data_IF_650600602147
#
_entry.id   IF_650600602147
#
_cell.length_a   1.000
_cell.length_b   1.000
_cell.length_c   1.000
_cell.angle_alpha   90.00
_cell.angle_beta   90.00
_cell.angle_gamma   90.00
#
_symmetry.space_group_name_H-M   'P 1'
#
loop_
_entity.id
_entity.type
_entity.pdbx_description
1 polymer ?
#
# COMPACT_ATOMS: atom_id res chain seq x y z
N UNK A 1 35.58 23.99 17.55
CA UNK A 1 35.16 22.43 17.55
C UNK A 1 34.05 21.98 18.33
N UNK A 2 33.26 22.63 17.45
CA UNK A 2 31.61 22.29 18.39
C UNK A 2 31.28 20.46 18.36
N UNK A 3 31.19 19.95 19.37
CA UNK A 3 30.63 18.57 19.31
C UNK A 3 29.26 18.59 18.71
N UNK A 4 29.23 17.30 17.60
CA UNK A 4 27.87 17.08 16.98
C UNK A 4 27.88 15.67 18.44
N UNK A 5 26.68 16.43 19.22
CA UNK A 5 26.30 15.14 19.71
C UNK A 5 25.34 14.83 18.89
N UNK A 6 25.11 13.61 18.79
CA UNK A 6 24.23 12.43 17.81
C UNK A 6 22.58 13.53 18.75
N UNK A 7 21.48 13.79 18.28
CA UNK A 7 20.66 14.36 18.20
C UNK A 7 19.79 12.71 18.61
N UNK A 8 19.77 12.33 19.44
CA UNK A 8 18.67 11.28 19.61
C UNK A 8 17.34 11.64 19.56
N UNK A 9 16.77 11.18 18.14
CA UNK A 9 15.66 11.31 17.72
C UNK A 9 14.55 10.88 18.96
N UNK A 10 13.58 11.64 19.09
CA UNK A 10 12.63 11.75 20.08
C UNK A 10 11.16 11.49 19.11
N UNK A 11 10.54 10.43 19.67
CA UNK A 11 8.78 10.08 19.37
C UNK A 11 7.81 10.83 20.14
N UNK A 12 6.81 11.66 19.17
CA UNK A 12 6.01 12.61 20.31
C UNK A 12 4.54 11.66 19.74
N UNK A 13 3.49 11.72 20.49
CA UNK A 13 2.57 10.81 20.34
C UNK A 13 1.14 11.89 20.53
N UNK A 14 1.76 13.75 20.42
CA UNK A 14 0.94 15.24 20.44
C UNK A 14 -0.27 15.25 20.05
N UNK A 15 -0.45 14.49 18.54
CA UNK A 15 -2.00 14.70 17.85
C UNK A 15 -2.98 14.38 18.18
N UNK A 16 -4.22 15.05 18.53
CA UNK A 16 -5.68 14.32 18.41
C UNK A 16 -5.88 13.71 17.55
N UNK A 17 -7.12 12.70 17.78
CA UNK A 17 -7.68 11.83 17.37
C UNK A 17 -8.19 13.06 15.98
N UNK A 18 -8.12 11.91 14.50
CA UNK A 18 -8.15 12.70 13.78
C UNK A 18 -10.19 12.76 13.58
N UNK A 19 -10.40 13.76 12.57
CA UNK A 19 -11.15 14.21 12.60
C UNK A 19 -11.96 13.91 11.15
N UNK A 20 -10.68 14.07 10.11
CA UNK A 20 -11.03 14.22 8.51
C UNK A 20 -9.86 13.55 8.56
N UNK A 21 -8.52 13.10 8.91
CA UNK A 21 -7.34 12.60 8.35
C UNK A 21 -6.34 13.68 7.95
N UNK A 22 -6.36 14.62 8.07
CA UNK A 22 -5.34 15.83 7.13
C UNK A 22 -5.49 16.83 7.58
N UNK A 23 -5.81 16.79 9.24
CA UNK A 23 -5.35 18.00 10.18
C UNK A 23 -4.11 18.37 10.32
N UNK A 24 -3.45 17.36 10.00
CA UNK A 24 -1.90 17.22 10.64
C UNK A 24 -1.15 16.49 9.54
N UNK A 25 -0.01 16.64 9.59
CA UNK A 25 1.10 15.72 8.94
C UNK A 25 2.12 15.28 9.67
N UNK A 26 3.05 14.29 9.78
CA UNK A 26 4.28 14.08 9.95
C UNK A 26 4.68 14.21 8.87
N UNK A 27 6.15 14.40 9.07
CA UNK A 27 7.34 14.61 8.68
C UNK A 27 8.59 13.31 8.49
N UNK A 28 8.80 12.38 6.98
CA UNK A 28 9.82 11.53 7.72
C UNK A 28 11.00 11.68 6.35
N UNK A 29 12.06 11.08 7.07
CA UNK A 29 13.12 11.61 5.98
C UNK A 29 13.78 10.05 5.66
N UNK A 30 13.67 10.10 4.40
CA UNK A 30 14.34 8.42 3.87
C UNK A 30 15.95 9.08 3.04
N UNK A 31 16.48 8.94 3.89
CA UNK A 31 18.32 8.84 3.24
C UNK A 31 18.14 10.30 2.64
N UNK A 32 17.64 11.59 2.84
CA UNK A 32 18.13 12.71 2.39
C UNK A 32 16.31 12.83 1.68
N UNK A 33 15.55 12.17 1.43
CA UNK A 33 14.49 12.07 0.52
C UNK A 33 13.03 12.57 1.78
N UNK A 34 12.54 13.70 1.69
CA UNK A 34 11.81 14.19 3.01
C UNK A 34 10.21 13.78 1.93
N UNK A 35 9.42 12.95 3.18
CA UNK A 35 8.04 12.67 2.71
C UNK A 35 7.08 12.78 4.08
N UNK A 36 5.93 13.75 3.99
CA UNK A 36 4.96 14.29 4.08
C UNK A 36 3.73 14.01 4.50
N UNK A 37 3.22 13.01 5.39
CA UNK A 37 1.59 12.31 5.63
C UNK A 37 1.12 12.73 6.21
N UNK A 38 -0.12 12.76 5.40
CA UNK A 38 -1.31 13.60 6.44
C UNK A 38 -1.76 12.54 7.47
N UNK A 39 -1.30 12.44 8.97
CA UNK A 39 -1.44 11.73 9.75
C UNK A 39 -2.33 11.03 9.84
N UNK A 40 -3.61 10.82 9.42
CA UNK A 40 -4.97 9.83 9.47
C UNK A 40 -4.37 8.69 8.57
N UNK A 41 -3.32 8.55 7.89
CA UNK A 41 -2.93 7.76 7.34
C UNK A 41 -1.67 6.80 8.13
N UNK A 42 -1.56 7.24 9.13
CA UNK A 42 -0.70 6.74 10.65
C UNK A 42 -1.38 5.67 11.14
N UNK A 43 -2.69 4.82 11.19
CA UNK A 43 -3.20 4.61 12.49
C UNK A 43 -2.30 3.45 12.88
N UNK A 44 -1.33 2.79 12.69
CA UNK A 44 -0.06 2.14 13.64
C UNK A 44 0.56 2.98 14.29
N UNK A 45 0.55 3.86 13.88
CA UNK A 45 1.77 4.85 14.81
C UNK A 45 0.37 5.47 15.84
N UNK A 46 -0.04 5.08 16.76
CA UNK A 46 -1.20 5.49 17.86
C UNK A 46 -1.09 4.81 19.25
N UNK A 47 -1.60 5.45 20.09
CA UNK A 47 -1.38 5.20 21.40
C UNK A 47 -3.11 5.52 22.11
N UNK A 48 -3.33 4.53 23.15
CA UNK A 48 -4.43 5.04 24.00
C UNK A 48 -5.52 4.64 23.34
N UNK A 49 -5.86 3.76 22.59
CA UNK A 49 -6.57 3.42 21.42
C UNK A 49 -6.96 4.08 20.56
N UNK A 50 -6.10 4.52 19.88
CA UNK A 50 -6.23 5.77 18.95
C UNK A 50 -6.49 7.01 19.26
N UNK A 51 -6.32 7.47 20.59
CA UNK A 51 -6.62 9.13 21.08
C UNK A 51 -5.66 9.68 21.14
N UNK A 52 -3.92 9.31 21.02
CA UNK A 52 -2.62 9.92 20.57
C UNK A 52 -2.44 9.60 19.45
N UNK A 53 -1.90 10.45 18.42
CA UNK A 53 -1.63 10.11 17.53
C UNK A 53 0.11 10.79 16.98
N UNK A 54 0.75 9.92 16.24
CA UNK A 54 1.95 10.47 16.12
C UNK A 54 1.93 11.97 15.45
N UNK A 55 3.30 12.73 15.84
CA UNK A 55 3.67 14.34 15.40
C UNK A 55 4.68 14.14 15.35
N UNK A 56 5.04 15.04 14.51
CA UNK A 56 6.48 15.92 14.35
C UNK A 56 6.82 16.65 15.68
N UNK A 57 7.91 16.23 16.10
CA UNK A 57 8.71 16.50 17.14
C UNK A 57 9.23 17.88 17.43
N UNK A 58 8.93 18.76 17.84
CA UNK A 58 9.55 20.13 18.24
C UNK A 58 11.74 20.11 18.32
N UNK A 59 12.25 20.76 17.69
CA UNK A 59 13.60 20.75 17.45
C UNK A 59 13.98 19.59 16.92
N UNK A 60 13.05 18.75 16.02
CA UNK A 60 13.65 17.73 14.69
C UNK A 60 12.95 17.94 13.86
N UNK A 61 13.68 17.86 13.10
CA UNK A 61 13.34 18.12 11.51
C UNK A 61 12.48 17.19 10.72
N UNK A 62 12.51 15.46 10.72
CA UNK A 62 11.69 15.07 10.41
C UNK A 62 12.42 13.73 11.31
N UNK A 63 11.72 12.37 11.40
CA UNK A 63 11.48 10.98 11.75
C UNK A 63 12.99 10.33 10.63
N UNK A 64 14.03 10.05 11.05
CA UNK A 64 14.49 9.49 10.03
C UNK A 64 14.57 7.86 9.75
N UNK A 65 13.48 7.60 8.97
CA UNK A 65 13.51 6.34 8.70
C UNK A 65 13.88 5.36 7.46
N UNK A 66 13.83 3.90 7.17
CA UNK A 66 13.89 3.06 6.13
C UNK A 66 12.49 2.76 5.59
N UNK A 67 11.65 2.53 6.54
CA UNK A 67 10.28 1.76 5.90
C UNK A 67 9.26 2.75 6.99
N UNK A 68 8.03 2.84 6.19
CA UNK A 68 7.06 3.18 6.84
C UNK A 68 6.14 2.63 6.22
N UNK A 69 5.07 2.35 6.89
CA UNK A 69 3.54 1.42 6.58
C UNK A 69 2.43 2.35 6.66
N UNK A 70 2.09 2.74 6.08
CA UNK A 70 0.67 3.46 5.88
C UNK A 70 -0.58 2.17 5.56
N UNK A 71 -1.89 2.81 6.62
CA UNK A 71 -3.18 1.86 6.54
C UNK A 71 -3.99 2.72 5.77
N UNK A 72 -4.67 1.96 5.31
CA UNK A 72 -5.95 2.64 4.30
C UNK A 72 -7.23 2.27 4.55
N UNK A 73 -8.22 2.82 4.88
CA UNK A 73 -9.93 1.88 5.07
C UNK A 73 -10.07 1.88 3.55
N UNK A 74 -10.40 1.01 2.33
CA UNK A 74 -11.09 0.64 1.13
C UNK A 74 -12.41 0.75 1.00
N UNK A 75 -13.43 1.24 0.88
CA UNK A 75 -14.65 1.69 0.42
C UNK A 75 -15.25 1.64 -0.45
N UNK A 76 -16.18 0.88 -1.30
CA UNK A 76 -17.27 0.39 -2.11
C UNK A 76 -18.06 2.09 -2.47
N UNK A 77 -17.65 2.38 -3.79
CA UNK A 77 -18.69 3.57 -4.09
C UNK A 77 -18.99 3.33 -5.83
N UNK A 78 -20.09 4.16 -5.79
CA UNK A 78 -20.82 4.00 -7.37
C UNK A 78 -20.08 3.98 -8.33
N UNK A 79 -18.52 4.31 -8.05
CA UNK A 79 -17.42 5.10 -9.07
C UNK A 79 -16.23 4.02 -8.79
N UNK A 80 -16.56 3.17 -8.07
CA UNK A 80 -15.68 1.86 -8.12
C UNK A 80 -14.84 2.17 -6.19
N UNK A 81 -13.88 1.76 -5.92
CA UNK A 81 -13.48 1.35 -4.99
C UNK A 81 -12.64 2.51 -4.53
N UNK A 82 -12.50 3.54 -3.24
CA UNK A 82 -11.49 4.53 -2.64
C UNK A 82 -11.21 3.99 -1.49
N UNK A 83 -10.09 4.78 -1.65
CA UNK A 83 -9.08 4.59 -0.37
C UNK A 83 -9.20 6.19 0.18
N UNK A 84 -8.97 5.65 2.21
CA UNK A 84 -9.52 6.71 3.10
C UNK A 84 -8.73 6.80 4.33
N UNK A 85 -7.62 7.94 4.38
CA UNK A 85 -7.29 7.75 5.88
C UNK A 85 -8.50 7.45 6.94
N UNK A 86 -7.97 7.55 8.27
CA UNK A 86 -8.99 7.35 9.53
C UNK A 86 -9.29 8.87 9.33
N UNK A 87 -10.88 8.46 9.73
CA UNK A 87 -11.87 9.87 9.52
C UNK A 87 -12.72 9.54 10.58
N UNK A 88 -13.89 10.62 11.58
CA UNK A 88 -14.99 10.41 11.75
C UNK A 88 -15.95 9.13 11.23
N UNK A 89 -15.83 8.92 9.86
CA UNK A 89 -17.41 8.04 9.17
C UNK A 89 -16.45 6.59 9.16
N UNK A 90 -14.98 6.70 9.17
CA UNK A 90 -14.53 4.88 9.23
C UNK A 90 -13.76 4.63 10.16
N UNK A 91 -14.01 5.67 11.38
CA UNK A 91 -12.88 5.11 12.59
C UNK A 91 -13.32 3.76 13.32
N UNK A 92 -14.43 3.40 13.02
CA UNK A 92 -15.00 1.81 13.82
C UNK A 92 -13.99 0.94 13.04
N UNK A 93 -13.77 0.98 11.59
CA UNK A 93 -13.02 -0.10 10.68
C UNK A 93 -11.76 0.02 11.84
N UNK A 94 -11.18 1.32 11.52
CA UNK A 94 -9.53 1.68 12.09
C UNK A 94 -9.69 0.87 13.40
N UNK A 95 -10.65 0.70 14.17
CA UNK A 95 -10.30 0.45 15.45
C UNK A 95 -10.77 -0.76 15.66
N UNK A 96 -11.46 -1.46 14.64
CA UNK A 96 -11.34 -2.92 14.53
C UNK A 96 -10.16 -3.35 13.97
N UNK A 97 -9.27 -2.80 13.11
CA UNK A 97 -7.96 -3.48 12.28
C UNK A 97 -7.07 -3.13 13.00
N UNK A 98 -6.83 -2.23 14.36
CA UNK A 98 -6.11 -2.11 15.24
C UNK A 98 -6.03 -2.58 16.71
N UNK A 99 -7.32 -3.30 16.53
CA UNK A 99 -7.89 -4.27 17.60
C UNK A 99 -7.46 -5.79 17.15
N UNK A 100 -7.39 -6.37 16.18
CA UNK A 100 -7.07 -7.76 15.66
C UNK A 100 -6.75 -7.98 14.29
N UNK A 101 -7.01 -7.31 13.08
CA UNK A 101 -6.21 -6.53 12.33
C UNK A 101 -8.04 -7.38 11.23
N UNK A 102 -9.05 -7.57 11.30
CA UNK A 102 -10.01 -8.39 10.94
C UNK A 102 -10.68 -7.34 10.75
N UNK A 103 -10.94 -6.03 9.40
CA UNK A 103 -11.26 -5.17 8.89
C UNK A 103 -10.97 -5.14 7.89
N UNK A 104 -11.46 -3.80 6.97
CA UNK A 104 -11.26 -3.30 5.38
C UNK A 104 -10.27 -2.54 5.50
N UNK A 105 -8.93 -2.68 6.38
CA UNK A 105 -8.01 -1.64 6.29
C UNK A 105 -6.75 -2.36 5.64
N UNK A 106 -6.27 -1.84 4.70
CA UNK A 106 -4.82 -2.81 4.11
C UNK A 106 -3.85 -2.01 4.68
N UNK A 107 -2.78 -2.64 4.75
CA UNK A 107 -1.24 -1.52 5.01
C UNK A 107 -0.70 -1.67 3.76
N UNK A 108 -0.12 -0.75 3.48
CA UNK A 108 0.65 -0.30 2.36
C UNK A 108 2.34 -0.12 2.76
N UNK A 109 3.34 -0.76 2.59
CA UNK A 109 4.91 -0.73 3.21
C UNK A 109 5.59 -0.16 2.28
N UNK A 110 5.76 1.26 2.53
CA UNK A 110 7.01 1.88 1.47
C UNK A 110 8.28 2.23 1.92
N UNK A 111 9.28 1.67 1.36
CA UNK A 111 10.75 1.57 1.55
C UNK A 111 11.36 2.05 0.38
N UNK A 112 12.51 3.37 0.61
CA UNK A 112 13.55 3.81 -0.32
C UNK A 112 14.03 2.72 -0.70
N UNK A 113 14.16 1.79 -2.02
CA UNK A 113 15.06 1.18 -2.29
C UNK A 113 15.23 1.03 -3.71
N UNK A 114 16.25 0.51 -4.38
CA UNK A 114 16.54 0.61 -5.66
C UNK A 114 15.26 -0.37 -6.45
N UNK A 115 14.51 -0.35 -7.45
CA UNK A 115 13.62 -1.18 -7.94
C UNK A 115 14.46 -2.55 -8.28
N UNK A 116 13.94 -3.52 -7.64
CA UNK A 116 14.25 -4.76 -8.63
C UNK A 116 12.80 -5.71 -9.07
N UNK A 117 12.11 -5.35 -9.51
CA UNK A 117 11.06 -5.92 -10.30
C UNK A 117 11.69 -5.92 -11.89
N UNK A 118 11.47 -7.21 -11.94
CA UNK A 118 12.40 -8.19 -13.21
C UNK A 118 11.65 -7.20 -14.68
N UNK A 119 12.21 -6.72 -15.56
CA UNK A 119 11.15 -6.27 -16.82
C UNK A 119 10.87 -7.10 -17.46
N UNK A 120 11.59 -8.84 -17.46
CA UNK A 120 11.47 -9.65 -18.14
C UNK A 120 10.41 -10.63 -17.68
N UNK A 121 9.64 -10.06 -16.55
CA UNK A 121 8.87 -10.97 -15.30
C UNK A 121 7.88 -11.59 -17.04
N UNK A 122 7.12 -10.92 -17.54
CA UNK A 122 6.38 -11.55 -18.78
C UNK A 122 6.70 -12.56 -19.89
N UNK A 123 7.68 -12.29 -19.86
CA UNK A 123 8.81 -14.10 -20.02
C UNK A 123 8.87 -15.26 -19.84
N UNK A 124 9.44 -14.23 -18.12
CA UNK A 124 9.39 -16.08 -17.17
C UNK A 124 8.08 -16.51 -17.54
N UNK A 125 6.92 -15.95 -16.78
CA UNK A 125 5.44 -16.29 -17.05
C UNK A 125 5.11 -17.54 -17.95
N UNK A 126 5.64 -16.79 -19.10
CA UNK A 126 5.49 -17.33 -20.64
C UNK A 126 6.36 -18.57 -20.12
N UNK A 127 7.48 -19.02 -20.42
CA UNK A 127 8.13 -19.51 -20.23
C UNK A 127 7.97 -21.23 -18.87
N UNK A 128 6.80 -20.58 -17.97
CA UNK A 128 6.19 -21.58 -16.96
C UNK A 128 4.94 -22.21 -17.28
N UNK A 129 4.85 -21.82 -18.52
CA UNK A 129 2.91 -22.15 -19.53
C UNK A 129 2.30 -21.04 -18.69
N UNK A 130 2.04 -20.18 -18.64
CA UNK A 130 0.83 -19.07 -17.77
C UNK A 130 0.55 -18.58 -19.16
N UNK A 131 -0.61 -17.80 -19.66
CA UNK A 131 -1.22 -17.66 -20.96
C UNK A 131 -1.39 -16.38 -20.77
N UNK A 132 -0.84 -15.21 -21.90
CA UNK A 132 -0.87 -13.65 -22.14
C UNK A 132 -2.69 -13.52 -22.50
N UNK A 133 -3.26 -12.59 -22.13
CA UNK A 133 -4.81 -12.10 -22.17
C UNK A 133 -4.59 -10.56 -22.91
N UNK A 134 -5.78 -10.28 -23.54
CA UNK A 134 -6.00 -9.31 -23.57
C UNK A 134 -5.90 -8.04 -22.19
N UNK A 135 -5.06 -7.02 -21.64
CA UNK A 135 -5.32 -6.28 -20.83
C UNK A 135 -6.39 -4.80 -21.47
N UNK A 136 -7.44 -4.66 -20.13
CA UNK A 136 -8.21 -3.39 -20.28
C UNK A 136 -7.54 -2.04 -20.14
N UNK A 137 -6.48 -2.03 -20.04
CA UNK A 137 -5.20 -1.12 -19.79
C UNK A 137 -4.04 -1.36 -20.60
N UNK A 138 -3.75 -0.43 -21.48
CA UNK A 138 -2.52 -0.61 -22.61
C UNK A 138 -1.52 -0.44 -21.61
N UNK A 139 -0.96 0.24 -20.50
CA UNK A 139 0.24 0.33 -20.16
C UNK A 139 0.28 -0.90 -19.23
N UNK A 140 -0.40 -1.92 -19.38
CA UNK A 140 -0.72 -3.47 -18.38
C UNK A 140 -0.50 -4.11 -19.62
N UNK A 141 0.24 -5.61 -19.31
CA UNK A 141 0.22 -6.76 -19.59
C UNK A 141 -0.14 -7.64 -18.76
N UNK A 142 -1.98 -8.35 -19.29
CA UNK A 142 -2.37 -9.27 -18.20
C UNK A 142 -2.23 -11.05 -18.83
N UNK A 143 -2.13 -11.61 -17.69
CA UNK A 143 -1.68 -12.90 -17.97
C UNK A 143 -2.59 -13.75 -16.71
N UNK A 144 -2.94 -14.80 -17.20
CA UNK A 144 -4.00 -16.03 -16.25
C UNK A 144 -3.57 -17.43 -16.65
N UNK A 145 -3.12 -17.75 -15.43
CA UNK A 145 -2.62 -19.43 -15.27
C UNK A 145 -3.89 -20.20 -14.73
N UNK A 146 -4.16 -21.16 -15.31
CA UNK A 146 -5.58 -22.02 -15.28
C UNK A 146 -5.06 -23.53 -15.56
N UNK A 147 -3.81 -23.82 -15.07
CA UNK A 147 -3.39 -24.88 -15.70
C UNK A 147 -4.00 -25.89 -14.77
N UNK A 148 -4.20 -27.15 -15.43
CA UNK A 148 -5.01 -28.46 -14.63
C UNK A 148 -3.83 -29.04 -13.54
N UNK A 149 -3.89 -29.06 -12.18
CA UNK A 149 -3.33 -29.66 -11.18
C UNK A 149 -3.87 -30.67 -10.46
N UNK A 150 -3.97 -31.90 -10.76
CA UNK A 150 -4.87 -32.67 -10.21
C UNK A 150 -4.83 -32.80 -9.14
N UNK A 151 -4.50 -31.88 -7.59
CA UNK A 151 -4.16 -32.34 -6.33
C UNK A 151 -4.72 -31.13 -6.16
N UNK A 152 -5.36 -29.90 -6.59
CA UNK A 152 -5.50 -28.59 -6.81
C UNK A 152 -6.37 -27.99 -8.03
N UNK A 153 -7.71 -28.96 -8.10
CA UNK A 153 -8.43 -28.42 -9.40
C UNK A 153 -8.51 -26.44 -9.29
N UNK A 154 -8.64 -26.29 -8.43
CA UNK A 154 -9.19 -24.63 -8.25
C UNK A 154 -7.66 -23.59 -8.10
N UNK A 155 -7.38 -24.36 -8.89
CA UNK A 155 -5.87 -23.30 -9.32
C UNK A 155 -5.92 -22.68 -10.28
N UNK A 156 -5.85 -21.45 -9.89
CA UNK A 156 -6.39 -19.75 -10.79
C UNK A 156 -5.69 -18.88 -9.91
N UNK A 157 -4.85 -18.13 -10.80
CA UNK A 157 -3.62 -16.79 -10.61
C UNK A 157 -3.89 -16.27 -11.78
N UNK A 158 -3.96 -14.73 -11.94
CA UNK A 158 -4.02 -13.79 -12.39
C UNK A 158 -2.55 -12.80 -12.49
N UNK A 159 -1.91 -11.87 -13.23
CA UNK A 159 -0.75 -11.52 -13.36
C UNK A 159 -0.98 -10.28 -13.70
N UNK A 160 -0.88 -8.77 -13.92
CA UNK A 160 -1.11 -7.71 -13.98
C UNK A 160 0.38 -7.12 -14.17
N UNK A 161 1.06 -6.89 -14.84
CA UNK A 161 2.49 -5.86 -15.20
C UNK A 161 2.42 -4.84 -15.86
N UNK A 162 3.14 -3.87 -15.40
CA UNK A 162 2.88 -2.63 -15.47
C UNK A 162 4.50 -2.24 -15.42
N UNK A 163 4.97 -1.80 -16.74
CA UNK A 163 6.29 -1.33 -17.16
C UNK A 163 6.63 0.37 -16.94
N UNK A 164 7.66 0.34 -17.50
CA UNK A 164 7.44 1.67 -17.52
C UNK A 164 8.66 2.90 -16.53
N UNK A 165 8.63 3.67 -16.30
CA UNK A 165 9.60 4.69 -14.64
C UNK A 165 9.17 3.78 -13.60
N UNK A 166 7.48 3.69 -13.51
CA UNK A 166 6.84 3.22 -12.00
C UNK A 166 6.35 1.60 -12.38
N UNK A 167 7.12 0.65 -12.54
CA UNK A 167 6.64 -0.38 -13.10
C UNK A 167 5.58 -1.12 -11.55
N UNK A 168 4.89 -2.70 -11.74
CA UNK A 168 4.18 -2.56 -10.83
C UNK A 168 4.04 -4.06 -11.37
N UNK A 169 3.59 -5.43 -10.17
CA UNK A 169 3.35 -6.17 -10.76
C UNK A 169 2.19 -7.05 -9.24
N UNK A 170 1.29 -6.94 -10.30
CA UNK A 170 -0.07 -7.19 -9.23
C UNK A 170 -0.52 -9.05 -9.34
N UNK A 171 -0.64 -9.38 -8.45
CA UNK A 171 -0.56 -11.47 -8.30
C UNK A 171 -1.95 -11.21 -7.35
N UNK A 172 -2.96 -11.63 -8.29
CA UNK A 172 -4.59 -12.16 -7.96
C UNK A 172 -4.55 -13.80 -8.20
N UNK A 173 -4.50 -13.98 -6.32
CA UNK A 173 -4.43 -15.50 -6.61
C UNK A 173 -6.00 -16.82 -5.79
N UNK A 174 -6.67 -17.66 -6.17
CA UNK A 174 -7.15 -18.40 -5.39
C UNK A 174 -6.57 -19.66 -4.52
N UNK A 175 -7.08 -19.11 -3.23
CA UNK A 175 -6.46 -19.94 -2.22
C UNK A 175 -7.37 -21.60 -2.05
N UNK A 176 -8.61 -21.16 -2.48
CA UNK A 176 -9.51 -22.12 -2.49
C UNK A 176 -9.69 -22.58 -0.77
N UNK A 177 -10.25 -21.93 0.07
CA UNK A 177 -10.43 -22.58 1.52
C UNK A 177 -11.57 -22.54 1.68
N UNK A 178 -11.66 -23.61 2.78
CA UNK A 178 -12.84 -24.04 3.67
C UNK A 178 -14.19 -24.24 2.30
N UNK A 179 -13.90 -25.24 1.75
CA UNK A 179 -14.84 -25.57 0.88
C UNK A 179 -15.37 -24.35 -0.31
N UNK A 180 -14.85 -22.91 -0.27
CA UNK A 180 -15.09 -21.69 -0.94
C UNK A 180 -13.44 -21.69 -1.38
N UNK A 181 -13.96 -20.46 -3.09
CA UNK A 181 -13.31 -19.66 -3.71
C UNK A 181 -13.07 -18.54 -2.54
N UNK A 182 -11.30 -18.44 -2.24
CA UNK A 182 -10.93 -17.43 -1.50
C UNK A 182 -9.64 -17.09 -2.18
N UNK A 183 -10.03 -15.62 -3.15
CA UNK A 183 -9.09 -15.02 -4.00
C UNK A 183 -8.42 -13.62 -2.40
N UNK A 184 -6.86 -14.01 -2.89
CA UNK A 184 -6.00 -12.84 -2.45
C UNK A 184 -5.45 -11.93 -3.51
N UNK A 185 -4.66 -10.93 -2.88
CA UNK A 185 -4.25 -10.18 -4.09
C UNK A 185 -2.91 -9.80 -3.39
N UNK A 186 -1.95 -9.99 -4.24
CA UNK A 186 -0.59 -9.12 -3.52
C UNK A 186 0.20 -8.16 -4.79
N UNK A 187 0.88 -6.60 -4.31
CA UNK A 187 1.01 -6.07 -5.27
C UNK A 187 2.51 -5.68 -4.80
N UNK A 188 3.99 -5.75 -5.85
CA UNK A 188 4.70 -5.33 -5.86
C UNK A 188 5.19 -4.26 -6.83
N UNK A 189 5.82 -3.08 -6.49
CA UNK A 189 5.31 -2.02 -7.42
C UNK A 189 6.70 -1.00 -6.84
N UNK A 190 6.96 -0.24 -8.02
CA UNK A 190 8.53 0.77 -7.99
C UNK A 190 7.71 2.45 -8.49
N UNK A 191 7.63 3.12 -7.35
CA UNK A 191 6.94 4.28 -7.11
C UNK A 191 8.47 5.59 -6.88
N UNK A 192 8.94 6.15 -8.73
CA UNK A 192 9.86 7.52 -7.93
C UNK A 192 10.82 7.37 -6.59
N UNK A 193 11.42 5.79 -7.02
CA UNK A 193 12.63 5.50 -6.44
C UNK A 193 12.11 4.91 -4.86
N UNK A 194 10.82 4.43 -4.87
CA UNK A 194 10.33 4.23 -3.54
C UNK A 194 10.02 2.53 -3.93
N UNK A 195 10.18 1.37 -2.95
CA UNK A 195 9.47 0.32 -3.60
C UNK A 195 8.26 0.33 -2.65
N UNK A 196 7.11 0.06 -3.36
CA UNK A 196 5.46 0.13 -2.17
C UNK A 196 5.20 -1.49 -2.38
N UNK A 197 4.95 -2.02 -1.55
CA UNK A 197 4.56 -3.68 -1.27
C UNK A 197 3.09 -3.64 -0.72
N UNK A 198 2.21 -4.25 -0.99
CA UNK A 198 0.84 -4.09 0.04
C UNK A 198 0.13 -5.64 -0.27
N UNK A 199 -0.77 -6.23 0.50
CA UNK A 199 -2.00 -6.95 -0.16
C UNK A 199 -3.06 -6.10 -0.15
N UNK A 200 -4.00 -5.80 -1.00
CA UNK A 200 -4.97 -4.97 -1.26
C UNK A 200 -5.86 -5.88 -0.61
N UNK A 201 -7.23 -5.10 -0.71
CA UNK A 201 -8.72 -6.12 -0.31
C UNK A 201 -8.32 -7.03 0.54
N UNK A 202 -7.86 -6.94 2.00
CA UNK A 202 -7.50 -8.06 2.71
C UNK A 202 -8.87 -9.00 3.21
N UNK A 203 -10.21 -8.45 3.33
CA UNK A 203 -11.04 -9.06 3.70
C UNK A 203 -12.05 -9.60 2.31
N UNK A 204 -11.55 -8.97 1.27
CA UNK A 204 -12.43 -9.79 -0.37
C UNK A 204 -12.16 -11.12 -0.35
N UNK A 205 -12.92 -12.06 -0.45
CA UNK A 205 -12.87 -13.30 -0.96
C UNK A 205 -12.91 -13.75 -2.27
N UNK A 206 -13.99 -12.70 -2.98
CA UNK A 206 -14.15 -12.57 -4.56
C UNK A 206 -13.08 -12.51 -5.29
N UNK A 207 -13.16 -12.87 -6.39
CA UNK A 207 -12.78 -12.91 -7.63
C UNK A 207 -12.90 -11.45 -8.02
N UNK A 208 -11.28 -10.35 -8.11
CA UNK A 208 -11.57 -9.15 -8.60
C UNK A 208 -11.17 -9.01 -9.82
N UNK A 209 -11.62 -8.22 -10.86
CA UNK A 209 -11.65 -7.71 -11.98
C UNK A 209 -10.21 -6.67 -11.85
N UNK A 210 -9.68 -7.09 -13.47
CA UNK A 210 -8.55 -5.62 -13.65
C UNK A 210 -8.55 -4.29 -13.07
N UNK A 211 -9.78 -4.13 -13.68
CA UNK A 211 -10.25 -2.48 -13.49
C UNK A 211 -10.21 -2.37 -11.81
N UNK A 212 -10.96 -3.25 -10.95
CA UNK A 212 -10.67 -2.98 -9.53
C UNK A 212 -8.96 -3.08 -9.11
N UNK A 213 -8.72 -4.18 -9.79
CA UNK A 213 -6.74 -3.69 -9.05
C UNK A 213 -6.38 -3.09 -9.14
N UNK A 214 -6.08 -2.59 -10.75
CA UNK A 214 -5.08 -1.64 -11.67
C UNK A 214 -6.15 -0.23 -10.94
N UNK A 215 -7.33 -0.19 -10.38
CA UNK A 215 -8.03 1.43 -10.23
C UNK A 215 -7.50 1.61 -8.61
N UNK A 216 -7.60 0.24 -7.72
CA UNK A 216 -6.63 0.17 -6.37
C UNK A 216 -5.17 1.10 -6.69
N UNK A 217 -4.15 0.29 -7.61
CA UNK A 217 -2.87 0.47 -7.34
C UNK A 217 -2.52 1.97 -8.39
N UNK A 218 -3.59 2.54 -9.20
CA UNK A 218 -3.52 3.69 -9.25
C UNK A 218 -4.04 4.60 -8.45
N UNK A 219 -4.72 4.34 -7.17
CA UNK A 219 -4.69 5.71 -6.31
C UNK A 219 -3.48 5.30 -4.84
N UNK A 220 -2.99 4.26 -5.24
CA UNK A 220 -1.65 4.18 -4.52
C UNK A 220 -0.64 4.74 -4.84
N UNK A 221 -0.46 5.05 -6.33
CA UNK A 221 0.45 5.61 -7.04
C UNK A 221 -0.04 7.17 -6.91
N UNK A 222 -1.08 7.53 -6.93
CA UNK A 222 -1.12 9.37 -6.65
C UNK A 222 -1.12 9.23 -5.09
N UNK A 223 -1.42 8.40 -4.36
CA UNK A 223 -1.26 8.73 -2.80
C UNK A 223 0.60 9.02 -2.62
N UNK A 224 1.12 8.02 -2.58
CA UNK A 224 2.56 8.02 -2.63
C UNK A 224 3.16 9.17 -3.00
N UNK A 225 2.97 9.27 -4.54
CA UNK A 225 3.59 10.97 -5.34
C UNK A 225 2.82 12.30 -4.18
N UNK A 226 1.66 12.14 -3.61
CA UNK A 226 1.21 13.02 -2.86
C UNK A 226 1.94 13.20 -2.06
N UNK A 227 3.02 12.28 -0.91
CA UNK A 227 3.29 12.90 -0.33
C UNK A 227 4.88 13.17 -0.28
N UNK A 228 5.73 12.76 -1.62
CA UNK A 228 7.03 13.39 -2.06
C UNK A 228 6.87 14.57 -2.50
N UNK A 229 5.36 15.03 -3.37
CA UNK A 229 5.50 16.42 -3.90
C UNK A 229 5.46 17.81 -3.20
N UNK A 230 4.86 17.09 -2.03
CA UNK A 230 4.58 18.27 -0.75
C UNK A 230 5.84 18.77 -0.03
N UNK A 231 7.12 17.90 -0.14
CA UNK A 231 8.06 18.46 0.72
C UNK A 231 8.92 19.70 -0.36
N UNK A 232 8.50 19.65 -1.68
CA UNK A 232 8.92 20.68 -2.19
C UNK A 232 8.06 21.93 -2.42
N UNK A 233 7.40 21.82 -1.54
CA UNK A 233 6.66 22.99 -0.99
C UNK A 233 7.06 24.09 0.29
N UNK A 234 7.84 23.67 1.38
CA UNK A 234 8.59 24.12 2.05
C UNK A 234 9.69 25.32 1.77
#
# INVERSE_FOLDING_TARGET
>A
MTSCEPVNEQTSFNNLEPMTGFEHTVTFDFQGIKMVIPYGYLARYTQDNATKWLSDTPGQDAYSINLIEISVYYKKTDQGWVLEPYNQQNKAHFIQFLRDGLDSVDDIVIRKDACSLSTTMGERLLTYGVKKMPSAYPEYEAYEDKRHIPENPYFHEFYYIKKGENPAIITHRNYHRYGENDYSTSVGSCINGFTVRYYPFIREKQQLTQQELVGYHQQVEQLVQSFVNNSSKK
#
